data_IF_581339270154
#
_entry.id   IF_581339270154
#
_cell.length_a   1.000
_cell.length_b   1.000
_cell.length_c   1.000
_cell.angle_alpha   90.00
_cell.angle_beta   90.00
_cell.angle_gamma   90.00
#
_symmetry.space_group_name_H-M   'P 1'
#
loop_
_entity.id
_entity.type
_entity.pdbx_description
1 polymer ?
#
# COMPACT_ATOMS: atom_id res chain seq x y z
N UNK A 1 9.28 -4.37 -11.82
CA UNK A 1 7.38 -5.48 -11.23
C UNK A 1 8.06 -5.48 -9.83
N UNK A 2 6.75 -4.92 -9.13
CA UNK A 2 6.80 -4.57 -8.18
C UNK A 2 5.11 -4.76 -6.92
N UNK A 3 4.17 -5.75 -7.07
CA UNK A 3 3.22 -5.20 -6.30
C UNK A 3 3.37 -4.13 -5.14
N UNK A 4 2.27 -3.07 -5.10
CA UNK A 4 2.72 -2.23 -3.87
C UNK A 4 1.47 -1.95 -3.66
N UNK A 5 0.85 -2.38 -2.42
CA UNK A 5 -0.56 -1.74 -2.01
C UNK A 5 -0.34 -0.27 -0.94
N UNK A 6 -1.55 0.01 -1.33
CA UNK A 6 -1.62 1.56 -0.07
C UNK A 6 -3.03 0.76 0.49
N UNK A 7 -2.66 1.12 1.78
CA UNK A 7 -4.31 0.54 2.20
C UNK A 7 -4.62 1.92 3.31
N UNK A 8 -5.97 2.47 3.29
CA UNK A 8 -6.28 3.54 4.32
C UNK A 8 -7.57 2.71 5.16
N UNK A 9 -7.83 3.13 6.33
CA UNK A 9 -8.63 2.74 6.33
C UNK A 9 -9.01 4.25 7.89
N UNK A 10 -9.89 3.99 8.77
CA UNK A 10 -11.39 2.91 8.67
C UNK A 10 -12.00 2.92 7.52
N UNK A 11 -12.85 1.54 7.66
CA UNK A 11 -13.79 1.27 6.23
C UNK A 11 -15.09 0.86 6.86
N UNK A 12 -15.95 1.21 6.33
CA UNK A 12 -17.08 0.37 6.95
C UNK A 12 -18.02 -0.43 5.99
N UNK A 13 -18.16 -0.14 4.68
CA UNK A 13 -18.54 -1.07 3.59
C UNK A 13 -17.42 -0.74 2.31
N UNK A 14 -17.26 -2.12 2.29
CA UNK A 14 -16.15 -2.43 0.58
C UNK A 14 -16.92 -1.51 -0.40
N UNK A 15 -17.98 -1.39 -0.90
CA UNK A 15 -18.67 -0.59 -1.89
C UNK A 15 -18.36 0.71 -2.09
N UNK A 16 -18.29 1.24 -1.03
CA UNK A 16 -17.93 2.79 -0.79
C UNK A 16 -16.48 2.82 -0.74
N UNK A 17 -16.41 4.40 -0.60
CA UNK A 17 -14.99 5.10 -0.56
C UNK A 17 -15.56 5.82 0.79
N UNK A 18 -15.24 5.49 2.05
CA UNK A 18 -15.55 6.32 3.37
C UNK A 18 -14.50 7.35 3.62
N UNK A 19 -13.46 6.89 3.39
CA UNK A 19 -12.76 8.06 3.31
C UNK A 19 -11.70 8.82 2.09
N UNK A 20 -13.15 9.58 1.60
CA UNK A 20 -12.68 9.87 -0.14
C UNK A 20 -11.51 11.05 -0.24
N UNK A 21 -11.52 12.06 0.95
CA UNK A 21 -10.05 12.73 0.83
C UNK A 21 -8.81 12.34 0.80
N UNK A 22 -9.02 10.92 1.75
CA UNK A 22 -7.57 10.75 1.98
C UNK A 22 -7.28 9.64 0.85
N UNK A 23 -8.42 9.14 0.28
CA UNK A 23 -8.22 8.00 -1.02
C UNK A 23 -7.72 8.86 -1.98
N UNK A 24 -8.78 10.17 -3.06
CA UNK A 24 -8.17 10.95 -3.87
C UNK A 24 -6.95 11.36 -3.60
N UNK A 25 -6.37 12.15 -2.04
CA UNK A 25 -5.02 12.39 -2.21
C UNK A 25 -3.81 11.13 -2.26
N UNK A 26 -4.41 10.39 -2.28
CA UNK A 26 -3.52 8.52 -2.57
C UNK A 26 -3.35 8.58 -3.58
N UNK A 27 -4.30 8.56 -4.34
CA UNK A 27 -4.36 8.25 -6.28
C UNK A 27 -3.57 9.70 -6.48
N UNK A 28 -3.78 11.18 -6.38
CA UNK A 28 -3.14 11.97 -6.68
C UNK A 28 -1.61 12.62 -6.85
N UNK A 29 -1.13 11.80 -5.32
CA UNK A 29 0.42 11.67 -5.10
C UNK A 29 0.93 10.51 -5.77
N UNK A 30 0.14 9.61 -6.14
CA UNK A 30 0.79 8.59 -6.94
C UNK A 30 0.63 8.42 -8.41
N UNK A 31 -0.35 8.52 -8.95
CA UNK A 31 -0.59 8.89 -10.20
C UNK A 31 0.51 10.32 -10.56
N UNK A 32 0.58 11.57 -10.09
CA UNK A 32 0.90 13.00 -10.07
C UNK A 32 2.94 12.58 -9.70
N UNK A 33 2.73 13.06 -8.90
CA UNK A 33 4.23 13.11 -8.09
C UNK A 33 5.39 12.30 -8.61
N UNK A 34 4.50 10.89 -8.33
CA UNK A 34 5.31 9.46 -8.48
C UNK A 34 5.03 9.04 -9.59
N UNK A 35 4.71 9.80 -10.54
CA UNK A 35 4.24 8.82 -11.72
C UNK A 35 3.89 7.47 -12.16
N UNK A 36 2.99 6.90 -10.78
CA UNK A 36 2.47 5.54 -10.89
C UNK A 36 1.47 5.45 -12.11
N UNK A 37 1.11 5.97 -12.44
CA UNK A 37 -0.69 5.81 -13.22
C UNK A 37 -0.68 4.41 -13.88
N UNK A 38 0.46 4.46 -14.45
CA UNK A 38 0.09 2.87 -15.35
C UNK A 38 0.19 1.92 -14.13
N UNK A 39 1.06 1.55 -13.24
CA UNK A 39 0.70 0.23 -11.82
C UNK A 39 -0.40 0.82 -11.28
N UNK A 40 -1.09 1.48 -10.80
CA UNK A 40 -2.42 2.17 -10.51
C UNK A 40 -3.43 1.58 -10.92
N UNK A 41 -3.34 1.51 -12.49
CA UNK A 41 -4.35 1.01 -13.82
C UNK A 41 -4.44 -0.30 -13.22
N UNK A 42 -3.64 -1.12 -13.30
CA UNK A 42 -2.90 -2.37 -13.27
C UNK A 42 -3.47 -2.90 -11.54
N UNK A 43 -3.30 -2.13 -10.76
CA UNK A 43 -4.03 -2.33 -9.68
C UNK A 43 -5.08 -2.47 -9.46
N UNK A 44 -5.75 -1.42 -10.18
CA UNK A 44 -7.30 -1.48 -9.80
C UNK A 44 -7.71 -2.56 -10.74
N UNK A 45 -7.30 -2.81 -11.58
CA UNK A 45 -7.50 -4.58 -12.64
C UNK A 45 -7.56 -5.78 -11.99
N UNK A 46 -6.53 -5.36 -11.26
CA UNK A 46 -6.74 -6.68 -9.98
C UNK A 46 -7.13 -6.84 -9.12
N UNK A 47 -7.56 -5.64 -8.24
CA UNK A 47 -8.59 -5.46 -7.61
C UNK A 47 -9.58 -5.89 -7.78
N UNK A 48 -10.74 -5.38 -8.95
CA UNK A 48 -11.81 -5.99 -9.81
C UNK A 48 -11.59 -7.49 -10.10
N UNK A 49 -10.84 -7.95 -9.99
CA UNK A 49 -10.79 -9.42 -10.28
C UNK A 49 -10.83 -10.24 -8.44
N UNK A 50 -9.97 -10.04 -8.37
CA UNK A 50 -9.68 -11.17 -6.87
C UNK A 50 -10.00 -10.16 -5.33
N UNK A 51 -10.42 -9.29 -5.86
CA UNK A 51 -10.61 -7.88 -4.32
C UNK A 51 -9.12 -8.15 -3.70
N UNK A 52 -8.96 -7.91 -2.22
CA UNK A 52 -7.54 -7.75 -1.10
C UNK A 52 -6.49 -8.43 -1.40
N UNK A 53 -7.18 -10.02 -1.62
CA UNK A 53 -6.57 -11.33 -1.61
C UNK A 53 -5.69 -11.34 -3.00
N UNK A 54 -5.70 -11.29 -3.87
CA UNK A 54 -5.27 -11.27 -5.23
C UNK A 54 -4.02 -10.32 -4.90
N UNK A 55 -3.91 -9.10 -4.10
CA UNK A 55 -2.98 -8.16 -3.90
C UNK A 55 -1.72 -9.21 -3.09
N UNK A 56 -1.94 -10.01 -2.11
CA UNK A 56 -0.99 -10.80 -1.55
C UNK A 56 -0.40 -12.02 -2.48
N UNK A 57 -0.22 -11.69 -3.57
CA UNK A 57 0.28 -13.45 -4.12
C UNK A 57 1.86 -12.80 -4.04
N UNK A 58 2.24 -14.49 -3.99
CA UNK A 58 3.64 -14.19 -4.40
C UNK A 58 4.25 -13.87 -5.39
N UNK A 59 3.90 -13.36 -6.38
CA UNK A 59 4.31 -13.04 -7.41
C UNK A 59 4.15 -11.35 -7.85
N UNK A 60 5.11 -10.54 -7.55
CA UNK A 60 5.34 -9.23 -8.59
C UNK A 60 4.78 -9.00 -9.71
N UNK A 61 4.05 -8.55 -10.29
CA UNK A 61 3.06 -7.75 -10.58
C UNK A 61 3.42 -6.40 -10.61
N UNK A 62 4.09 -5.54 -11.93
CA UNK A 62 4.07 -4.32 -12.07
C UNK A 62 2.56 -3.54 -11.30
N UNK A 63 1.97 -3.67 -9.88
CA UNK A 63 0.68 -2.62 -9.61
C UNK A 63 1.05 -2.21 -8.54
N UNK A 64 0.28 -1.12 -8.54
CA UNK A 64 0.04 -0.61 -7.05
C UNK A 64 -1.09 -0.28 -6.98
N UNK A 65 -2.25 -0.66 -5.96
CA UNK A 65 -3.21 -1.13 -5.70
C UNK A 65 -3.61 0.25 -4.43
N UNK A 66 -4.51 0.93 -4.87
CA UNK A 66 -5.16 1.84 -3.73
C UNK A 66 -5.88 1.17 -3.33
N UNK A 67 -6.44 1.00 -2.10
CA UNK A 67 -8.18 0.61 -1.31
C UNK A 67 -8.19 0.75 -0.07
N UNK A 68 -9.43 0.94 0.69
CA UNK A 68 -9.96 0.78 2.00
C UNK A 68 -9.90 -0.56 2.17
N UNK A 69 -9.45 -0.86 3.79
CA UNK A 69 -9.26 -2.47 4.19
C UNK A 69 -9.91 -2.06 5.90
N UNK A 70 -10.81 -3.16 5.82
CA UNK A 70 -11.88 -3.53 7.21
C UNK A 70 -10.57 -3.53 7.76
N UNK A 71 -9.71 -4.32 7.65
CA UNK A 71 -8.80 -5.03 8.58
C UNK A 71 -7.22 -3.79 8.93
N UNK A 72 -7.06 -3.69 10.17
CA UNK A 72 -6.16 -2.72 10.67
C UNK A 72 -5.11 -4.19 11.69
N UNK A 73 -4.06 -4.55 11.17
CA UNK A 73 -3.38 -5.97 11.46
C UNK A 73 -1.80 -5.19 12.09
N UNK A 74 -1.76 -4.15 12.28
CA UNK A 74 -0.31 -3.29 12.58
C UNK A 74 -1.03 -2.09 13.70
N UNK A 75 0.42 -1.94 14.29
CA UNK A 75 0.44 -0.76 15.15
C UNK A 75 -0.95 0.68 15.16
N UNK A 76 -1.22 0.76 13.73
CA UNK A 76 -1.81 1.54 13.39
C UNK A 76 -3.45 1.58 13.74
N UNK A 77 -3.60 0.14 13.95
CA UNK A 77 -5.41 -0.20 15.04
C UNK A 77 -5.48 0.42 16.08
N UNK A 78 -4.48 0.92 16.75
CA UNK A 78 -4.74 1.66 18.31
C UNK A 78 -5.54 3.01 18.15
N UNK A 79 -4.42 3.07 17.08
CA UNK A 79 -4.59 5.12 16.23
C UNK A 79 -6.06 5.12 15.81
N UNK A 80 -6.71 4.38 14.76
CA UNK A 80 -7.92 4.53 14.64
C UNK A 80 -9.04 4.05 15.90
N UNK A 81 -8.96 3.01 16.54
CA UNK A 81 -10.29 2.89 17.75
C UNK A 81 -9.69 3.68 18.49
N UNK A 82 -8.83 4.43 19.07
CA UNK A 82 -9.20 5.13 20.03
C UNK A 82 -8.84 7.02 19.91
N UNK A 83 -7.98 7.46 18.83
CA UNK A 83 -8.41 8.49 18.40
C UNK A 83 -8.73 9.19 17.62
N UNK A 84 -10.19 8.10 16.60
CA UNK A 84 -10.85 8.11 15.81
C UNK A 84 -10.14 9.28 14.52
N UNK A 85 -8.76 8.46 13.94
CA UNK A 85 -7.62 8.90 13.51
C UNK A 85 -8.02 8.46 11.72
N UNK A 86 -7.64 8.61 10.97
CA UNK A 86 -7.64 7.81 8.93
C UNK A 86 -5.97 7.11 9.62
N UNK A 87 -5.92 5.77 8.79
CA UNK A 87 -4.32 5.43 9.03
C UNK A 87 -3.97 5.21 7.56
N UNK A 88 -3.12 5.30 7.21
CA UNK A 88 -2.58 4.92 5.80
C UNK A 88 -1.50 4.18 5.98
N UNK A 89 -1.14 3.05 5.10
CA UNK A 89 -0.09 2.59 4.87
C UNK A 89 0.47 1.76 3.95
N UNK A 90 1.28 1.05 3.35
CA UNK A 90 1.60 0.66 2.39
C UNK A 90 2.97 -0.55 2.60
N UNK A 91 2.41 -1.58 2.07
CA UNK A 91 2.68 -3.26 1.64
C UNK A 91 3.14 -3.58 0.58
N UNK A 92 3.85 -4.52 0.47
CA UNK A 92 4.58 -4.74 -1.07
C UNK A 92 4.80 -6.52 -0.48
N UNK A 93 5.70 -7.20 -0.18
CA UNK A 93 6.19 -8.58 0.50
C UNK A 93 5.47 -8.87 1.62
N UNK A 94 4.24 -9.30 1.68
CA UNK A 94 3.23 -9.09 3.14
C UNK A 94 2.97 -10.24 3.65
N UNK A 95 2.58 -10.29 4.42
CA UNK A 95 1.19 -11.13 5.47
C UNK A 95 1.03 -12.23 4.57
N UNK A 96 1.61 -13.88 4.38
CA UNK A 96 1.57 -14.73 3.32
C UNK A 96 2.44 -15.07 2.50
N UNK A 97 4.19 -14.69 2.59
CA UNK A 97 5.09 -14.61 1.80
C UNK A 97 5.52 -15.76 2.62
N UNK A 98 6.37 -16.70 2.00
CA UNK A 98 5.92 -18.25 2.71
C UNK A 98 7.04 -18.22 3.71
N UNK A 99 8.38 -17.49 4.25
CA UNK A 99 8.85 -17.21 5.11
C UNK A 99 8.50 -15.96 6.03
N UNK A 100 7.43 -15.31 6.50
CA UNK A 100 6.57 -14.56 7.06
C UNK A 100 6.94 -15.39 8.58
N UNK A 101 7.54 -14.39 9.66
CA UNK A 101 7.24 -14.93 10.81
C UNK A 101 8.18 -16.88 10.62
N UNK A 102 9.01 -16.69 10.14
CA UNK A 102 9.81 -18.14 10.54
C UNK A 102 11.43 -17.37 10.28
N UNK A 103 12.45 -18.53 10.71
CA UNK A 103 13.69 -18.10 10.57
C UNK A 103 14.69 -18.23 9.20
N UNK A 104 13.51 -18.16 8.02
CA UNK A 104 14.10 -17.65 6.43
C UNK A 104 13.69 -16.67 6.36
N UNK A 105 12.87 -15.66 7.19
CA UNK A 105 13.18 -13.99 7.18
C UNK A 105 14.17 -13.46 6.96
N UNK A 106 14.49 -13.48 6.19
CA UNK A 106 16.13 -12.67 6.10
C UNK A 106 16.05 -11.97 4.91
N UNK A 107 16.74 -10.59 4.74
CA UNK A 107 17.11 -10.05 3.61
C UNK A 107 17.68 -10.59 2.10
N UNK A 108 18.39 -11.61 2.04
CA UNK A 108 18.48 -12.25 0.95
C UNK A 108 17.08 -13.17 0.30
N UNK A 109 16.17 -13.52 1.39
CA UNK A 109 15.54 -14.43 0.92
C UNK A 109 13.84 -13.36 0.39
N UNK A 110 13.69 -12.23 0.95
CA UNK A 110 13.00 -11.32 0.52
C UNK A 110 13.55 -10.43 -0.90
N UNK A 111 15.16 -10.13 -1.16
CA UNK A 111 15.03 -10.10 -2.58
C UNK A 111 15.05 -11.09 -3.48
N UNK A 112 15.39 -12.50 -2.97
CA UNK A 112 15.04 -13.59 -3.59
C UNK A 112 13.51 -13.79 -4.50
N UNK A 113 12.99 -12.89 -3.43
CA UNK A 113 11.22 -13.06 -4.24
C UNK A 113 11.01 -11.87 -5.19
N UNK A 114 12.01 -10.61 -4.87
CA UNK A 114 11.55 -9.46 -5.64
C UNK A 114 12.24 -9.70 -6.85
N UNK A 115 12.77 -10.55 -7.36
CA UNK A 115 13.34 -10.97 -8.62
C UNK A 115 12.66 -10.75 -9.66
N UNK A 116 13.02 -10.21 -10.80
CA UNK A 116 12.24 -9.99 -12.41
C UNK A 116 13.54 -10.13 -13.53
N UNK A 117 12.70 -10.38 -14.59
CA UNK A 117 13.52 -10.47 -15.60
C UNK A 117 14.13 -9.18 -15.89
N UNK A 118 13.82 -8.34 -15.18
CA UNK A 118 14.47 -6.93 -15.90
C UNK A 118 15.21 -6.35 -14.63
N UNK A 119 15.26 -6.48 -13.57
CA UNK A 119 16.02 -6.44 -12.46
C UNK A 119 16.04 -7.44 -11.04
N UNK A 120 17.24 -7.07 -10.26
CA UNK A 120 17.80 -7.69 -9.67
C UNK A 120 16.61 -7.40 -7.80
N UNK A 121 16.45 -8.24 -6.91
CA UNK A 121 15.93 -8.28 -5.65
C UNK A 121 16.32 -6.57 -5.33
N UNK A 122 17.56 -6.71 -4.81
CA UNK A 122 18.02 -5.41 -4.16
C UNK A 122 17.34 -4.59 -5.41
N UNK A 123 17.87 -4.28 -6.61
CA UNK A 123 17.18 -2.82 -6.87
C UNK A 123 15.77 -2.75 -7.08
N UNK A 124 14.98 -3.84 -6.81
CA UNK A 124 13.43 -3.66 -6.85
C UNK A 124 12.87 -3.17 -5.10
N UNK A 125 13.40 -3.91 -3.88
CA UNK A 125 13.34 -3.33 -2.97
C UNK A 125 13.90 -2.47 -2.48
N UNK A 126 14.80 -1.55 -3.20
CA UNK A 126 15.46 -0.06 -2.81
C UNK A 126 14.35 0.71 -3.66
N UNK A 127 13.93 0.46 -4.51
CA UNK A 127 13.10 1.36 -5.59
C UNK A 127 11.40 1.03 -4.81
N UNK A 128 11.13 -0.05 -4.59
CA UNK A 128 10.19 0.17 -3.60
C UNK A 128 10.27 0.66 -2.37
N UNK A 129 11.15 1.35 -1.41
CA UNK A 129 11.22 1.68 -0.41
C UNK A 129 11.42 2.99 -0.91
N UNK A 130 12.11 3.22 -1.73
CA UNK A 130 12.00 4.87 -2.30
C UNK A 130 10.67 5.42 -2.61
N UNK A 131 9.42 4.63 -3.66
CA UNK A 131 8.02 5.24 -3.55
C UNK A 131 7.06 5.39 -2.57
N UNK A 132 7.78 4.51 -1.50
CA UNK A 132 6.98 4.19 -0.45
C UNK A 132 7.49 5.74 0.36
N UNK A 133 8.74 6.00 0.68
CA UNK A 133 9.22 7.37 1.64
C UNK A 133 9.16 8.68 1.01
N UNK A 134 8.65 8.48 -0.50
CA UNK A 134 8.19 9.51 -1.30
C UNK A 134 7.13 9.86 -0.95
N UNK A 135 6.25 9.08 -1.21
CA UNK A 135 4.51 8.83 -0.85
C UNK A 135 4.16 9.08 0.42
N UNK A 136 4.87 8.73 1.52
CA UNK A 136 4.93 9.08 3.04
C UNK A 136 4.93 10.58 3.00
N UNK A 137 6.22 10.88 2.46
CA UNK A 137 6.68 12.37 2.25
C UNK A 137 5.67 13.30 2.20
N UNK A 138 4.90 13.37 0.69
CA UNK A 138 4.18 13.61 0.65
C UNK A 138 2.68 13.53 0.75
N UNK A 139 2.33 12.75 1.73
CA UNK A 139 1.07 12.65 2.39
C UNK A 139 1.01 13.64 3.84
N UNK A 140 3.02 13.52 4.48
CA UNK A 140 2.93 14.35 5.47
C UNK A 140 2.76 15.93 5.25
N UNK A 141 3.49 16.32 3.92
CA UNK A 141 3.53 17.17 4.06
C UNK A 141 2.30 18.08 3.89
N UNK A 142 1.60 17.17 3.20
CA UNK A 142 0.36 17.57 2.58
C UNK A 142 -0.73 18.21 3.58
N UNK A 143 -0.84 17.18 4.65
CA UNK A 143 -1.68 16.55 6.48
C UNK A 143 -1.03 17.87 6.83
N UNK A 144 0.18 18.23 6.71
CA UNK A 144 0.86 19.40 8.06
C UNK A 144 0.18 20.63 7.52
N UNK A 145 -0.39 20.73 5.89
CA UNK A 145 -0.90 22.36 5.68
C UNK A 145 -2.68 22.41 5.90
N UNK A 146 -2.62 21.17 5.66
CA UNK A 146 -3.96 20.70 5.16
C UNK A 146 -4.74 19.36 5.37
N UNK A 147 -5.00 19.32 6.93
CA UNK A 147 -5.36 18.07 7.53
C UNK A 147 -6.33 17.19 6.44
N UNK A 148 -6.34 16.14 6.95
CA UNK A 148 -7.42 14.93 6.54
C UNK A 148 -7.92 14.52 7.48
N UNK A 149 -9.52 15.12 7.81
CA UNK A 149 -10.48 14.44 8.87
C UNK A 149 -10.96 13.31 8.34
N UNK A 150 -11.01 12.33 9.33
CA UNK A 150 -12.03 11.07 9.64
C UNK A 150 -12.96 11.56 9.40
N UNK A 151 -13.61 10.99 8.06
CA UNK A 151 -15.14 11.38 7.12
C UNK A 151 -16.27 10.50 8.20
N UNK A 152 -15.83 9.39 9.20
CA UNK A 152 -16.53 8.37 9.52
C UNK A 152 -16.64 9.09 11.77
N UNK A 153 -15.91 10.28 11.58
CA UNK A 153 -16.12 10.70 13.03
C UNK A 153 -17.10 11.99 13.42
#
# INVERSE_FOLDING_TARGET
NYALSTYIGPEIEQQTIDQPEMFYLAEWIGAGPLNLSYQMERGHEAWLEDGESGLWENQYEDTVAIYESPTARSDHESFQANLGTITMGWNGVVDGYPCYHRNCDTLSQVESYMVTESATGEQNLVHSLDIVTWWATYCFMHMDEKPVLNALS
#
